data_IF_490618770532
#
_entry.id   IF_490618770532
#
_cell.length_a   1.000
_cell.length_b   1.000
_cell.length_c   1.000
_cell.angle_alpha   90.00
_cell.angle_beta   90.00
_cell.angle_gamma   90.00
#
_symmetry.space_group_name_H-M   'P 1'
#
loop_
_entity.id
_entity.type
_entity.pdbx_description
1 polymer ?
#
# COMPACT_ATOMS: atom_id res chain seq x y z
N UNK A 1 -0.68 27.75 3.14
CA UNK A 1 0.36 27.55 2.46
C UNK A 1 1.06 25.79 2.97
N UNK A 2 1.43 24.92 2.55
CA UNK A 2 1.59 23.42 3.08
C UNK A 2 3.51 24.05 3.76
N UNK A 3 3.31 23.47 4.85
CA UNK A 3 4.59 23.59 5.72
C UNK A 3 5.58 23.29 5.38
N UNK A 4 6.57 23.40 4.69
CA UNK A 4 8.33 23.15 4.30
C UNK A 4 8.79 23.24 5.04
N UNK A 5 8.95 21.65 6.20
CA UNK A 5 10.51 21.62 6.88
C UNK A 5 11.50 20.77 5.91
N UNK A 6 12.97 22.04 6.47
CA UNK A 6 14.26 21.24 5.76
C UNK A 6 14.74 20.22 6.71
N UNK A 7 15.49 19.26 6.11
CA UNK A 7 16.32 17.80 6.53
C UNK A 7 17.62 18.19 6.20
N UNK A 8 18.37 17.82 6.52
CA UNK A 8 20.08 17.37 6.27
C UNK A 8 19.83 15.82 6.10
N UNK A 9 20.29 15.38 4.93
CA UNK A 9 20.45 14.12 4.86
C UNK A 9 22.15 13.37 3.80
N UNK A 10 22.56 12.91 4.61
CA UNK A 10 23.71 12.11 3.77
C UNK A 10 23.53 11.19 2.61
N UNK A 11 23.68 11.39 1.50
CA UNK A 11 23.82 10.64 -0.13
C UNK A 11 25.03 10.00 -0.41
N UNK A 12 25.10 8.39 -0.60
CA UNK A 12 25.99 8.00 -1.18
C UNK A 12 26.46 8.89 -2.90
N UNK A 13 27.78 9.26 -2.62
CA UNK A 13 28.01 10.02 -4.43
C UNK A 13 27.68 9.96 -5.42
N UNK A 14 27.33 8.49 -5.87
CA UNK A 14 26.21 8.45 -6.66
C UNK A 14 25.42 9.05 -6.78
N UNK A 15 24.61 8.80 -6.11
CA UNK A 15 23.00 9.68 -5.73
C UNK A 15 23.25 10.81 -5.31
N UNK A 16 24.10 11.74 -5.03
CA UNK A 16 24.54 13.17 -5.44
C UNK A 16 24.67 13.34 -6.57
N UNK A 17 25.74 12.60 -7.22
CA UNK A 17 26.21 13.24 -8.76
C UNK A 17 24.53 12.89 -10.00
N UNK A 18 23.42 12.03 -9.61
CA UNK A 18 22.19 12.55 -10.32
C UNK A 18 21.45 13.16 -9.82
N UNK A 19 21.89 13.53 -8.76
CA UNK A 19 20.35 14.91 -8.68
C UNK A 19 21.84 16.02 -9.01
N UNK A 20 22.70 15.97 -9.00
CA UNK A 20 23.41 17.26 -9.68
C UNK A 20 23.08 17.19 -11.03
N UNK A 21 23.32 16.01 -11.97
CA UNK A 21 22.77 16.26 -13.34
C UNK A 21 21.72 16.35 -13.67
N UNK A 22 20.52 15.91 -13.35
CA UNK A 22 19.21 16.48 -13.18
C UNK A 22 18.81 17.49 -12.96
N UNK A 23 19.44 18.59 -12.26
CA UNK A 23 19.53 19.76 -11.96
C UNK A 23 20.48 20.37 -13.20
N UNK A 24 21.35 19.87 -13.31
CA UNK A 24 22.68 20.71 -14.62
C UNK A 24 21.80 20.88 -15.66
N UNK A 25 21.07 19.44 -15.93
CA UNK A 25 20.23 19.04 -17.22
C UNK A 25 18.59 20.22 -17.80
N UNK A 26 18.69 20.46 -16.69
CA UNK A 26 17.48 21.48 -16.54
C UNK A 26 16.24 20.50 -16.29
N UNK A 27 15.98 19.72 -16.02
CA UNK A 27 14.94 18.69 -15.94
C UNK A 27 14.29 19.23 -14.60
N UNK A 28 14.92 19.34 -13.56
CA UNK A 28 14.66 20.07 -12.32
C UNK A 28 15.25 21.38 -11.96
N UNK A 29 14.30 22.78 -11.19
CA UNK A 29 15.02 23.75 -10.69
C UNK A 29 16.41 23.55 -9.50
N UNK A 30 16.09 22.95 -8.75
CA UNK A 30 17.07 22.42 -7.73
C UNK A 30 17.00 20.94 -6.95
N UNK A 31 17.84 20.87 -6.23
CA UNK A 31 17.78 19.60 -6.06
C UNK A 31 17.05 19.07 -4.39
N UNK A 32 15.70 20.28 -4.01
CA UNK A 32 14.78 19.74 -2.94
C UNK A 32 13.43 18.90 -3.71
N UNK A 33 13.29 19.81 -5.40
CA UNK A 33 12.74 18.95 -6.16
C UNK A 33 12.90 17.33 -6.66
N UNK A 34 13.76 17.46 -7.01
CA UNK A 34 14.64 16.07 -7.05
C UNK A 34 14.24 15.27 -6.08
N UNK A 35 14.51 15.48 -4.97
CA UNK A 35 14.20 15.01 -3.82
C UNK A 35 12.45 14.59 -3.74
N UNK A 36 11.63 15.82 -3.85
CA UNK A 36 10.23 15.52 -3.66
C UNK A 36 9.94 14.64 -4.60
N UNK A 37 10.38 14.90 -5.80
CA UNK A 37 9.80 13.92 -6.93
C UNK A 37 9.88 12.40 -6.73
N UNK A 38 11.40 12.10 -6.23
CA UNK A 38 11.54 10.79 -6.17
C UNK A 38 11.02 10.32 -4.89
N UNK A 39 10.60 11.00 -3.77
CA UNK A 39 9.93 10.49 -2.51
C UNK A 39 8.51 10.28 -2.47
N UNK A 40 7.91 11.32 -4.00
CA UNK A 40 6.46 11.16 -4.31
C UNK A 40 6.12 9.45 -4.87
N UNK A 41 7.29 9.40 -5.77
CA UNK A 41 7.05 7.81 -6.69
C UNK A 41 7.19 6.69 -5.38
N UNK A 42 8.50 6.96 -4.72
CA UNK A 42 8.87 5.92 -3.62
C UNK A 42 7.28 6.06 -2.60
N UNK A 43 6.76 6.87 -2.74
CA UNK A 43 5.10 6.74 -1.53
C UNK A 43 4.10 5.95 -2.85
N UNK A 44 4.13 6.64 -4.17
CA UNK A 44 3.29 6.03 -5.27
C UNK A 44 3.25 4.48 -5.48
N UNK A 45 4.43 4.07 -5.09
CA UNK A 45 4.25 2.35 -5.39
C UNK A 45 4.64 2.19 -4.33
N UNK A 46 4.47 2.55 -2.75
CA UNK A 46 3.96 1.55 -1.85
C UNK A 46 2.71 1.35 -2.07
N UNK A 47 1.82 2.50 -2.28
CA UNK A 47 0.83 2.68 -2.63
C UNK A 47 -0.31 1.59 -3.61
N UNK A 48 0.37 1.38 -4.45
CA UNK A 48 0.02 0.93 -5.77
C UNK A 48 -0.09 -0.57 -5.28
N UNK A 49 0.16 -0.75 -4.18
CA UNK A 49 -0.19 -2.52 -3.79
C UNK A 49 -1.26 -2.82 -3.20
N UNK A 50 -2.29 -1.58 -3.42
CA UNK A 50 -3.59 -2.03 -3.41
C UNK A 50 -4.08 -1.99 -1.95
N UNK A 51 -3.06 -2.31 -1.02
CA UNK A 51 -2.77 -2.56 0.42
C UNK A 51 -1.35 -2.55 0.46
N UNK A 52 -1.47 -1.20 1.81
CA UNK A 52 0.01 -0.94 2.31
C UNK A 52 0.70 -2.52 3.22
N UNK A 53 1.58 -2.41 2.85
CA UNK A 53 2.60 -3.53 3.52
C UNK A 53 2.23 -3.85 4.77
N UNK A 54 2.15 -3.00 5.61
CA UNK A 54 1.91 -2.71 7.12
C UNK A 54 -0.11 -3.58 7.18
N UNK A 55 -1.22 -3.05 6.24
CA UNK A 55 -2.28 -3.62 6.24
C UNK A 55 -2.35 -4.79 5.82
N UNK A 56 -1.04 -5.48 4.72
CA UNK A 56 -1.38 -6.62 4.47
C UNK A 56 -0.94 -7.96 5.61
N UNK A 57 -0.22 -6.93 6.35
CA UNK A 57 0.39 -7.47 7.86
C UNK A 57 -0.71 -7.79 8.49
N UNK A 58 -1.40 -6.54 8.73
CA UNK A 58 -2.67 -6.70 9.56
C UNK A 58 -3.96 -7.67 9.49
N UNK A 59 -4.21 -7.81 7.98
CA UNK A 59 -4.80 -9.07 7.40
C UNK A 59 -4.14 -9.99 7.93
N UNK A 60 -3.14 -10.66 7.79
CA UNK A 60 -2.53 -11.62 7.87
C UNK A 60 -2.37 -12.23 9.38
N UNK A 61 -2.02 -11.03 10.19
CA UNK A 61 -2.14 -11.26 11.61
C UNK A 61 -3.61 -11.83 12.24
N UNK A 62 -4.31 -11.07 11.69
CA UNK A 62 -6.06 -11.25 11.91
C UNK A 62 -6.39 -12.57 11.45
N UNK A 63 -5.93 -13.32 10.28
CA UNK A 63 -6.08 -14.92 9.68
C UNK A 63 -5.75 -15.45 11.18
N UNK A 64 -3.93 -15.48 10.99
CA UNK A 64 -3.37 -16.14 11.78
C UNK A 64 -3.89 -16.35 13.22
N UNK A 65 -4.71 -15.43 13.62
CA UNK A 65 -5.70 -15.31 14.99
C UNK A 65 -7.02 -15.56 15.06
N UNK A 66 -7.74 -15.56 13.96
CA UNK A 66 -8.86 -16.42 13.60
C UNK A 66 -9.33 -17.22 14.14
N UNK A 67 -8.44 -18.23 14.38
CA UNK A 67 -8.79 -19.69 15.16
C UNK A 67 -7.75 -21.15 14.64
N UNK A 68 -8.10 -22.29 15.41
CA UNK A 68 -7.45 -23.10 14.62
C UNK A 68 -8.10 -23.52 12.55
N UNK A 69 -7.10 -23.85 12.20
CA UNK A 69 -6.90 -23.94 10.86
C UNK A 69 -7.86 -25.40 10.31
N UNK A 70 -9.19 -25.51 9.92
CA UNK A 70 -9.99 -26.43 8.97
C UNK A 70 -9.39 -26.88 7.84
N UNK A 71 -9.57 -28.00 7.74
CA UNK A 71 -9.59 -29.00 6.25
C UNK A 71 -10.39 -27.79 5.09
N UNK A 72 -9.39 -27.82 3.86
CA UNK A 72 -9.82 -26.89 2.52
C UNK A 72 -10.73 -27.97 1.68
N UNK A 73 -11.77 -27.77 1.55
CA UNK A 73 -12.67 -29.45 0.95
C UNK A 73 -13.64 -29.00 0.10
N UNK A 74 -14.04 -29.55 -0.68
CA UNK A 74 -15.55 -29.03 -1.66
C UNK A 74 -16.42 -28.75 -0.68
N UNK A 75 -16.70 -29.54 0.16
CA UNK A 75 -17.69 -29.63 1.23
C UNK A 75 -18.06 -28.43 1.67
N UNK A 76 -16.14 -27.94 2.42
CA UNK A 76 -16.18 -26.63 2.69
C UNK A 76 -16.61 -25.39 1.61
N UNK A 77 -16.13 -25.16 0.53
CA UNK A 77 -16.92 -24.36 -0.52
C UNK A 77 -18.01 -24.32 -0.97
N UNK A 78 -18.55 -25.50 -1.01
CA UNK A 78 -19.93 -25.69 -0.88
C UNK A 78 -20.49 -25.08 0.07
N UNK A 79 -20.10 -25.41 1.19
CA UNK A 79 -20.91 -24.53 2.49
C UNK A 79 -20.52 -23.40 2.56
N UNK A 80 -19.27 -22.63 2.69
CA UNK A 80 -19.07 -21.06 2.51
C UNK A 80 -20.08 -20.13 1.18
N UNK A 81 -20.18 -21.21 0.37
CA UNK A 81 -21.05 -20.15 -1.08
C UNK A 81 -22.48 -20.14 -0.71
N UNK A 82 -23.01 -21.31 0.08
CA UNK A 82 -24.69 -21.67 0.52
C UNK A 82 -24.60 -20.63 1.98
N UNK A 83 -24.01 -19.80 2.69
CA UNK A 83 -24.13 -19.74 3.67
C UNK A 83 -24.38 -18.19 2.91
N UNK A 84 -22.93 -17.75 2.37
CA UNK A 84 -22.97 -16.59 1.84
C UNK A 84 -24.49 -16.21 1.34
N UNK A 85 -25.24 -16.66 0.29
CA UNK A 85 -26.13 -16.85 -0.40
C UNK A 85 -27.13 -16.38 0.69
N UNK A 86 -27.25 -17.48 1.74
CA UNK A 86 -28.36 -16.67 2.37
C UNK A 86 -28.19 -16.08 3.39
N UNK A 87 -26.86 -15.75 3.79
CA UNK A 87 -26.60 -13.96 4.30
C UNK A 87 -26.93 -12.65 3.47
N UNK A 88 -27.29 -13.01 2.17
CA UNK A 88 -27.39 -12.07 0.77
C UNK A 88 -29.01 -11.94 0.68
N UNK A 89 -29.65 -12.68 0.98
CA UNK A 89 -31.30 -12.74 1.55
C UNK A 89 -31.56 -12.13 2.13
N UNK A 90 -30.89 -12.45 3.46
CA UNK A 90 -31.61 -12.39 4.69
C UNK A 90 -30.79 -10.27 4.69
N UNK A 91 -30.50 -10.03 3.86
CA UNK A 91 -29.90 -8.27 3.75
C UNK A 91 -30.59 -7.76 2.91
N UNK A 92 -31.18 -8.24 2.10
CA UNK A 92 -32.12 -8.11 0.90
C UNK A 92 -33.50 -7.86 1.56
N UNK A 93 -33.82 -8.50 2.11
CA UNK A 93 -35.28 -8.92 2.92
C UNK A 93 -35.24 -7.67 4.38
N UNK A 94 -34.28 -7.55 5.02
CA UNK A 94 -34.19 -6.21 6.08
C UNK A 94 -33.71 -5.10 5.42
N UNK A 95 -33.73 -4.68 4.10
CA UNK A 95 -33.53 -3.41 3.50
C UNK A 95 -34.82 -2.94 2.75
N UNK A 96 -35.70 -3.62 2.91
CA UNK A 96 -37.21 -3.02 2.70
C UNK A 96 -38.13 -2.96 3.77
#
# INVERSE_FOLDING_TARGET
MPTVEKRSISLPSELSAMIDQAVAGGEFGNASEVVREALRQWKERRELYGYAVEELRGLWEEGVNSGMVEPFTVETVTSIKGQARRRLLETAKKGV
#
